data_IF_641490110914
#
_entry.id   IF_641490110914
#
_cell.length_a   1.000
_cell.length_b   1.000
_cell.length_c   1.000
_cell.angle_alpha   90.00
_cell.angle_beta   90.00
_cell.angle_gamma   90.00
#
_symmetry.space_group_name_H-M   'P 1'
#
loop_
_entity.id
_entity.type
_entity.pdbx_description
1 polymer ?
#
# COMPACT_ATOMS: atom_id res chain seq x y z
N UNK A 1 17.73 -20.35 11.69
CA UNK A 1 16.47 -19.63 11.93
C UNK A 1 15.78 -19.91 13.11
N UNK A 2 14.71 -19.39 13.26
CA UNK A 2 14.27 -19.02 14.55
C UNK A 2 12.52 -19.70 14.88
N UNK A 3 12.34 -19.57 13.33
CA UNK A 3 11.11 -19.90 13.05
C UNK A 3 10.31 -19.22 11.83
N UNK A 4 8.94 -19.55 11.74
CA UNK A 4 8.53 -18.79 10.65
C UNK A 4 7.52 -17.93 10.75
N UNK A 5 7.34 -16.90 10.25
CA UNK A 5 6.20 -15.77 9.90
C UNK A 5 5.54 -16.01 8.71
N UNK A 6 4.32 -15.75 9.27
CA UNK A 6 3.14 -15.84 8.47
C UNK A 6 2.43 -14.32 8.64
N UNK A 7 2.21 -13.65 7.54
CA UNK A 7 1.64 -12.13 7.69
C UNK A 7 0.38 -11.99 6.49
N UNK A 8 -0.94 -12.13 7.02
CA UNK A 8 -1.97 -11.58 6.51
C UNK A 8 -2.23 -10.20 6.33
N UNK A 9 -1.77 -9.38 5.33
CA UNK A 9 -1.56 -8.18 5.49
C UNK A 9 -3.16 -7.35 4.87
N UNK A 10 -3.61 -6.00 5.68
CA UNK A 10 -4.86 -5.55 5.63
C UNK A 10 -4.54 -4.05 4.92
N UNK A 11 -5.45 -3.60 4.48
CA UNK A 11 -5.91 -2.48 4.03
C UNK A 11 -5.95 -2.17 2.16
N UNK A 12 -5.48 -1.49 1.74
CA UNK A 12 -5.31 -1.07 0.46
C UNK A 12 -4.35 -1.10 -0.22
N UNK A 13 -4.14 -1.28 -1.61
CA UNK A 13 -2.52 -1.91 -1.79
C UNK A 13 -1.56 -1.25 -1.47
N UNK A 14 -1.25 0.04 -1.43
CA UNK A 14 -0.34 0.43 -0.47
C UNK A 14 -0.03 0.26 0.59
N UNK A 15 -1.22 -0.10 1.42
CA UNK A 15 -0.60 -0.40 2.60
C UNK A 15 -0.29 -1.22 2.84
N UNK A 16 -0.78 -2.84 1.94
CA UNK A 16 -0.41 -3.97 1.59
C UNK A 16 1.38 -4.04 1.39
N UNK A 17 1.47 -3.65 0.36
CA UNK A 17 2.81 -2.73 -0.05
C UNK A 17 3.80 -2.54 1.46
N UNK A 18 3.47 -1.63 1.93
CA UNK A 18 4.11 -1.17 3.22
C UNK A 18 4.56 -2.29 4.31
N UNK A 19 3.16 -3.40 4.50
CA UNK A 19 2.65 -4.37 5.11
C UNK A 19 4.25 -5.04 4.69
N UNK A 20 4.43 -5.86 3.23
CA UNK A 20 5.12 -6.46 3.11
C UNK A 20 6.42 -6.14 3.37
N UNK A 21 7.41 -5.06 3.46
CA UNK A 21 8.30 -4.34 3.10
C UNK A 21 8.83 -4.30 5.06
N UNK A 22 7.92 -4.16 5.49
CA UNK A 22 7.78 -4.34 6.50
C UNK A 22 8.19 -5.90 7.70
N UNK A 23 7.24 -6.89 6.84
CA UNK A 23 7.35 -8.05 7.08
C UNK A 23 8.70 -8.50 6.73
N UNK A 24 9.10 -8.10 5.63
CA UNK A 24 10.77 -8.80 5.28
C UNK A 24 11.56 -8.21 6.59
N UNK A 25 11.55 -6.77 6.84
CA UNK A 25 12.61 -6.57 7.64
C UNK A 25 12.31 -6.72 9.02
N UNK A 26 11.21 -7.14 9.91
CA UNK A 26 10.79 -7.90 10.70
C UNK A 26 11.51 -9.47 10.57
N UNK A 27 11.14 -10.45 9.75
CA UNK A 27 11.70 -11.53 9.78
C UNK A 27 12.92 -11.89 9.51
N UNK A 28 13.77 -10.42 8.66
CA UNK A 28 15.51 -10.30 8.79
C UNK A 28 15.40 -10.31 10.44
N UNK A 29 14.83 -9.02 11.32
CA UNK A 29 15.64 -9.03 12.37
C UNK A 29 15.49 -10.11 13.10
N UNK A 30 14.06 -10.43 13.28
CA UNK A 30 14.21 -11.97 14.40
C UNK A 30 14.87 -13.42 13.57
N UNK A 31 15.49 -13.17 12.79
CA UNK A 31 16.36 -14.05 11.76
C UNK A 31 15.25 -15.77 11.66
N UNK A 32 14.20 -15.10 11.10
CA UNK A 32 13.01 -16.12 10.98
C UNK A 32 12.68 -16.16 8.81
N UNK A 33 11.87 -17.52 8.52
CA UNK A 33 11.72 -17.53 7.27
C UNK A 33 10.59 -17.13 6.99
N UNK A 34 10.44 -16.08 6.12
CA UNK A 34 9.04 -15.12 5.94
C UNK A 34 8.11 -16.28 4.72
N UNK A 35 6.84 -16.45 5.27
CA UNK A 35 6.18 -16.98 4.21
C UNK A 35 5.69 -15.73 3.29
N UNK A 36 5.35 -16.36 1.89
CA UNK A 36 5.00 -15.07 1.09
C UNK A 36 3.59 -14.22 1.68
N UNK A 37 3.39 -13.41 1.59
CA UNK A 37 2.48 -12.69 2.61
C UNK A 37 0.97 -12.69 1.82
N UNK A 38 -0.16 -12.99 2.41
CA UNK A 38 -1.42 -13.05 2.28
C UNK A 38 -1.99 -11.79 2.14
N UNK A 39 -2.70 -11.02 1.10
CA UNK A 39 -3.70 -10.05 0.86
C UNK A 39 -4.88 -9.91 1.51
N UNK A 40 -5.47 -9.63 2.39
CA UNK A 40 -6.73 -9.60 3.26
C UNK A 40 -7.78 -8.92 2.15
N UNK A 41 -9.26 -9.43 1.78
CA UNK A 41 -10.05 -8.96 1.16
C UNK A 41 -10.26 -7.93 1.94
N UNK A 42 -10.82 -6.55 1.85
CA UNK A 42 -11.37 -5.39 2.05
C UNK A 42 -12.59 -5.16 1.90
N UNK A 43 -13.70 -5.20 2.21
CA UNK A 43 -15.37 -4.78 2.01
C UNK A 43 -15.09 -3.12 0.95
N UNK A 44 -14.36 -2.47 1.34
CA UNK A 44 -13.91 -0.77 0.51
C UNK A 44 -13.46 -1.18 -0.87
N UNK A 45 -12.48 -2.17 -1.14
CA UNK A 45 -11.99 -2.01 -2.36
C UNK A 45 -12.71 -3.04 -3.33
N UNK A 46 -13.06 -4.14 -2.56
CA UNK A 46 -13.72 -5.55 -3.05
C UNK A 46 -12.80 -6.09 -3.77
N UNK A 47 -11.17 -6.05 -3.73
CA UNK A 47 -10.33 -6.86 -4.97
C UNK A 47 -9.80 -8.00 -4.00
N UNK A 48 -10.19 -8.78 -4.64
CA UNK A 48 -9.82 -10.58 -4.18
C UNK A 48 -8.42 -10.56 -4.30
N UNK A 49 -7.67 -9.88 -5.18
CA UNK A 49 -5.92 -10.35 -5.59
C UNK A 49 -5.29 -10.72 -4.11
N UNK A 50 -4.63 -11.52 -4.92
CA UNK A 50 -3.38 -12.07 -3.69
C UNK A 50 -1.99 -11.62 -4.43
N UNK A 51 -0.72 -11.85 -3.48
CA UNK A 51 0.39 -11.74 -3.94
C UNK A 51 1.11 -11.89 -5.20
N UNK A 52 1.09 -13.29 -5.39
CA UNK A 52 1.16 -13.74 -6.93
C UNK A 52 0.34 -12.72 -8.26
N UNK A 53 -0.76 -11.86 -7.99
CA UNK A 53 -1.51 -11.69 -9.10
C UNK A 53 -0.75 -10.25 -9.00
N UNK A 54 -0.32 -9.72 -7.78
CA UNK A 54 -0.02 -8.50 -8.21
C UNK A 54 1.76 -8.34 -8.38
N UNK A 55 2.29 -9.13 -7.71
CA UNK A 55 3.84 -9.44 -8.26
C UNK A 55 4.19 -10.60 -8.23
N UNK A 56 5.60 -10.49 -8.90
CA UNK A 56 6.18 -11.26 -9.34
C UNK A 56 6.89 -12.34 -8.09
N UNK A 57 6.46 -13.88 -7.38
CA UNK A 57 6.94 -14.44 -6.46
C UNK A 57 8.75 -14.77 -7.01
N UNK A 58 8.79 -15.28 -7.58
CA UNK A 58 10.21 -15.91 -7.91
C UNK A 58 11.06 -14.60 -7.56
N UNK A 59 10.81 -13.46 -8.25
CA UNK A 59 11.50 -12.72 -8.14
C UNK A 59 11.82 -11.58 -7.05
N UNK A 60 10.72 -11.74 -6.38
CA UNK A 60 11.00 -11.28 -4.91
C UNK A 60 11.89 -12.13 -3.69
N UNK A 61 11.51 -13.77 -4.24
CA UNK A 61 12.31 -14.43 -3.32
C UNK A 61 13.79 -14.02 -3.79
N UNK A 62 14.62 -14.18 -5.41
CA UNK A 62 15.51 -13.96 -5.93
C UNK A 62 16.28 -13.19 -4.91
N UNK A 63 15.98 -11.55 -5.10
CA UNK A 63 16.64 -10.52 -4.89
C UNK A 63 16.56 -10.42 -3.20
N UNK A 64 16.07 -11.26 -2.86
CA UNK A 64 16.18 -10.58 -1.17
C UNK A 64 16.53 -12.48 -0.18
N UNK A 65 16.95 -13.02 -1.15
CA UNK A 65 17.85 -14.33 -0.94
C UNK A 65 18.37 -14.52 0.11
N UNK A 66 19.54 -13.27 0.26
CA UNK A 66 20.79 -13.20 0.59
C UNK A 66 19.84 -12.78 2.19
N UNK A 67 19.19 -11.87 2.30
CA UNK A 67 18.68 -10.88 3.50
C UNK A 67 17.62 -11.95 4.74
N UNK A 68 16.73 -12.32 3.84
CA UNK A 68 16.06 -13.20 4.70
C UNK A 68 15.61 -14.53 3.62
N UNK A 69 15.39 -15.99 4.66
CA UNK A 69 14.75 -16.87 3.93
C UNK A 69 13.04 -16.52 3.36
N UNK A 70 12.77 -16.84 2.40
CA UNK A 70 11.29 -16.88 1.91
C UNK A 70 10.90 -18.17 1.55
N UNK A 71 10.03 -18.38 1.70
CA UNK A 71 8.98 -20.14 1.59
C UNK A 71 7.77 -19.61 0.95
N UNK A 72 7.14 -19.63 -0.37
CA UNK A 72 5.83 -19.74 -0.60
C UNK A 72 4.59 -20.22 0.54
N UNK A 73 4.67 -21.30 1.05
CA UNK A 73 3.83 -22.01 1.79
C UNK A 73 4.61 -22.61 3.03
N UNK A 74 3.76 -22.72 4.04
CA UNK A 74 4.16 -23.33 5.44
C UNK A 74 4.37 -24.75 5.01
N UNK A 75 5.66 -25.16 6.05
CA UNK A 75 5.50 -26.87 5.84
C UNK A 75 4.81 -27.22 6.73
N UNK A 76 4.25 -28.56 6.54
CA UNK A 76 2.90 -29.06 6.48
C UNK A 76 2.42 -29.66 7.75
N UNK A 77 3.68 -29.69 8.86
CA UNK A 77 3.10 -29.81 10.13
C UNK A 77 2.88 -28.87 11.00
N UNK A 78 3.19 -27.47 10.17
CA UNK A 78 2.52 -26.29 10.57
C UNK A 78 1.25 -26.06 10.26
N UNK A 79 0.49 -26.14 9.01
CA UNK A 79 -0.41 -26.18 8.81
C UNK A 79 -1.76 -26.37 9.55
N UNK A 80 -1.57 -27.56 10.23
CA UNK A 80 -2.59 -28.16 11.15
C UNK A 80 -2.70 -27.51 12.42
N UNK A 81 -1.80 -27.06 12.84
CA UNK A 81 -1.84 -25.84 13.74
C UNK A 81 -3.30 -24.95 14.35
N UNK A 82 -3.50 -25.05 14.95
CA UNK A 82 -4.87 -23.82 15.58
C UNK A 82 -3.93 -22.52 15.94
N UNK A 83 -3.71 -21.84 15.24
CA UNK A 83 -2.10 -20.47 15.99
C UNK A 83 -3.18 -19.79 16.85
N UNK A 84 -4.45 -19.36 16.52
CA UNK A 84 -4.93 -18.84 17.55
C UNK A 84 -5.06 -19.21 18.88
N UNK A 85 -5.01 -20.98 19.06
CA UNK A 85 -5.53 -21.48 20.16
C UNK A 85 -3.77 -21.66 20.84
N UNK A 86 -2.76 -21.63 20.07
CA UNK A 86 -1.71 -22.20 20.95
C UNK A 86 -0.92 -20.17 21.19
N UNK A 87 -1.89 -19.27 20.88
CA UNK A 87 -1.02 -17.69 21.26
C UNK A 87 -0.21 -17.52 20.05
N UNK A 88 -0.08 -17.63 19.37
CA UNK A 88 1.11 -17.47 18.25
C UNK A 88 0.06 -16.41 17.17
N UNK A 89 -1.34 -16.21 16.98
CA UNK A 89 -1.73 -14.66 16.41
C UNK A 89 -1.51 -13.12 17.29
N UNK A 90 -0.91 -12.49 16.50
CA UNK A 90 -0.32 -10.94 16.67
C UNK A 90 -1.49 -10.19 15.74
N UNK A 91 -2.56 -9.91 16.44
CA UNK A 91 -3.60 -8.58 15.35
C UNK A 91 -2.41 -7.24 15.68
N UNK A 92 -3.54 -6.56 14.80
CA UNK A 92 -3.06 -5.15 14.41
C UNK A 92 -3.76 -4.19 15.87
N UNK A 93 -4.35 -4.76 16.67
CA UNK A 93 -4.80 -4.49 18.21
C UNK A 93 -3.79 -4.73 19.40
N UNK A 94 -2.86 -5.45 19.05
CA UNK A 94 -1.64 -5.78 19.76
C UNK A 94 -0.22 -5.19 19.52
N UNK A 95 -0.04 -4.56 18.35
CA UNK A 95 0.94 -3.90 17.56
C UNK A 95 0.95 -2.28 18.02
N UNK A 96 1.49 -1.71 18.74
CA UNK A 96 1.29 -0.14 18.90
C UNK A 96 1.86 0.08 17.56
N UNK A 97 1.07 1.48 17.07
CA UNK A 97 1.23 2.12 15.88
C UNK A 97 2.82 2.55 15.76
N UNK A 98 3.43 2.63 14.76
CA UNK A 98 4.73 2.59 14.59
C UNK A 98 5.98 2.04 15.78
N UNK A 99 5.45 0.50 15.93
CA UNK A 99 6.47 0.15 17.14
C UNK A 99 7.68 -0.58 16.82
N UNK A 100 8.94 -0.12 18.00
CA UNK A 100 10.16 -0.40 17.51
C UNK A 100 10.52 -1.39 17.55
N UNK A 101 11.73 -1.69 16.95
CA UNK A 101 12.42 -2.79 16.90
C UNK A 101 12.66 -3.80 17.91
N UNK A 102 13.09 -3.03 19.41
CA UNK A 102 13.09 -3.48 20.44
C UNK A 102 11.81 -4.35 20.89
N UNK A 103 10.25 -3.28 20.30
CA UNK A 103 9.28 -3.93 20.91
C UNK A 103 9.36 -5.50 20.12
N UNK A 104 9.36 -5.65 18.89
CA UNK A 104 9.33 -6.80 17.96
C UNK A 104 10.36 -7.90 19.06
N UNK A 105 11.27 -7.63 19.06
CA UNK A 105 12.26 -8.63 20.19
C UNK A 105 11.09 -8.75 21.71
N UNK A 106 11.16 -7.78 22.39
CA UNK A 106 10.40 -8.43 23.63
C UNK A 106 9.40 -8.91 23.83
N UNK A 107 8.23 -8.47 22.87
CA UNK A 107 7.31 -8.88 22.29
C UNK A 107 6.28 -10.37 21.60
N UNK A 108 7.75 -10.32 20.28
CA UNK A 108 7.41 -11.17 19.42
C UNK A 108 8.01 -12.26 19.21
N UNK A 109 9.64 -12.18 19.42
CA UNK A 109 10.10 -13.13 19.09
C UNK A 109 9.78 -14.12 20.03
N UNK A 110 9.43 -13.98 21.41
CA UNK A 110 9.41 -15.20 22.54
C UNK A 110 8.19 -15.87 21.91
N UNK A 111 6.95 -15.08 21.44
CA UNK A 111 6.06 -16.25 20.74
C UNK A 111 6.59 -16.67 19.74
N UNK A 112 7.47 -16.12 18.88
CA UNK A 112 7.99 -17.41 17.20
C UNK A 112 8.98 -18.17 18.21
N UNK A 113 9.96 -17.88 19.30
CA UNK A 113 10.82 -19.00 19.91
C UNK A 113 9.74 -19.98 20.27
N UNK A 114 8.92 -19.83 21.07
CA UNK A 114 8.45 -21.05 21.85
C UNK A 114 7.28 -21.92 21.02
N UNK A 115 6.62 -20.98 20.08
CA UNK A 115 5.93 -21.93 19.06
C UNK A 115 5.93 -22.29 17.36
N UNK A 116 7.23 -21.82 17.53
CA UNK A 116 7.74 -21.94 16.23
C UNK A 116 7.36 -21.09 14.55
N UNK A 117 6.30 -20.51 15.54
CA UNK A 117 5.58 -19.66 14.08
C UNK A 117 4.85 -18.53 15.01
N UNK A 118 4.71 -17.54 14.51
CA UNK A 118 4.17 -16.52 14.29
C UNK A 118 3.14 -15.88 13.69
N UNK A 119 2.12 -15.28 13.70
CA UNK A 119 1.05 -15.10 12.72
C UNK A 119 0.50 -13.63 12.92
N UNK A 120 1.25 -12.80 12.13
CA UNK A 120 0.75 -11.28 11.60
C UNK A 120 -0.84 -11.40 10.96
N UNK A 121 -2.19 -11.09 11.83
CA UNK A 121 -3.22 -11.05 11.42
C UNK A 121 -3.18 -9.77 10.94
N UNK A 122 -4.09 -8.90 9.62
CA UNK A 122 -4.01 -7.82 9.67
C UNK A 122 -2.86 -6.84 9.40
N UNK A 123 -1.76 -7.37 9.39
CA UNK A 123 -0.58 -6.68 9.76
C UNK A 123 -0.22 -5.35 8.75
N UNK A 124 -0.29 -4.38 9.00
CA UNK A 124 -0.25 -3.04 8.14
C UNK A 124 0.88 -2.18 8.62
N UNK A 125 0.86 -1.11 8.13
CA UNK A 125 2.28 -0.06 8.89
C UNK A 125 2.44 -0.63 10.25
N UNK A 126 2.92 -0.98 10.81
CA UNK A 126 3.08 -1.35 12.20
C UNK A 126 4.29 -1.45 12.47
N UNK A 127 5.68 -1.50 11.84
CA UNK A 127 6.86 -1.30 11.87
C UNK A 127 7.41 0.44 11.69
N UNK A 128 7.77 0.94 13.22
CA UNK A 128 8.54 2.34 13.16
C UNK A 128 9.15 2.70 12.46
N UNK A 129 9.07 4.09 11.90
CA UNK A 129 10.70 4.57 11.42
C UNK A 129 11.93 5.27 11.92
N UNK A 130 11.41 5.55 13.06
CA UNK A 130 12.31 5.94 14.01
C UNK A 130 12.36 5.09 15.40
N UNK A 131 12.93 4.90 16.10
CA UNK A 131 14.50 4.79 15.40
C UNK A 131 14.63 3.44 14.37
N UNK A 132 15.58 3.36 13.55
CA UNK A 132 15.82 2.21 12.96
C UNK A 132 17.01 2.07 12.65
N UNK A 133 17.75 0.86 12.56
CA UNK A 133 18.45 0.72 12.34
C UNK A 133 19.11 0.82 10.78
N UNK A 134 19.86 1.08 10.16
CA UNK A 134 19.99 1.82 8.43
C UNK A 134 20.25 0.42 7.90
N UNK A 135 20.55 -0.91 7.93
CA UNK A 135 20.77 -2.06 7.17
C UNK A 135 18.95 -2.11 7.13
N UNK A 136 18.07 -2.63 8.27
CA UNK A 136 16.59 -2.31 8.45
C UNK A 136 16.09 -1.43 7.16
N UNK A 137 16.51 -0.33 7.48
CA UNK A 137 15.81 0.55 6.71
C UNK A 137 16.46 0.28 5.42
N UNK A 138 17.27 0.11 4.83
CA UNK A 138 17.90 -0.17 3.26
C UNK A 138 17.27 -1.28 2.75
N UNK A 139 16.75 -2.50 3.48
CA UNK A 139 16.28 -3.65 3.26
C UNK A 139 14.66 -3.90 3.05
N UNK A 140 14.04 -2.70 3.79
CA UNK A 140 12.87 -2.03 3.47
C UNK A 140 12.73 -1.84 1.98
N UNK A 141 13.68 -0.14 2.11
CA UNK A 141 14.13 0.04 0.78
C UNK A 141 14.11 -0.72 -0.30
N UNK A 142 15.09 -1.68 -0.36
CA UNK A 142 15.62 -2.88 -1.44
C UNK A 142 13.98 -3.86 -1.95
N UNK A 143 13.24 -4.12 -0.88
CA UNK A 143 11.83 -4.61 -0.82
C UNK A 143 11.31 -4.22 -1.51
N UNK A 144 11.09 -2.61 -1.36
CA UNK A 144 10.07 -2.07 -1.85
C UNK A 144 10.21 -1.23 -3.72
N UNK A 145 11.71 -1.47 -3.38
CA UNK A 145 11.88 -0.72 -4.95
C UNK A 145 12.54 -1.80 -5.69
N UNK A 146 12.89 -2.44 -5.17
CA UNK A 146 13.75 -3.99 -6.45
C UNK A 146 13.04 -5.19 -6.40
N UNK A 147 12.69 -5.33 -5.16
CA UNK A 147 11.78 -7.18 -4.92
C UNK A 147 10.49 -7.11 -5.59
N UNK A 148 9.52 -6.32 -5.14
CA UNK A 148 8.46 -5.72 -5.63
C UNK A 148 8.27 -5.53 -7.27
N UNK A 149 8.19 -6.62 -7.70
CA UNK A 149 8.19 -6.49 -9.22
C UNK A 149 6.58 -6.46 -9.73
N UNK A 150 5.91 -6.29 -10.34
CA UNK A 150 4.67 -6.28 -10.80
C UNK A 150 4.57 -7.01 -11.53
N UNK A 151 3.16 -7.94 -11.66
CA UNK A 151 3.45 -9.39 -12.53
C UNK A 151 3.30 -8.67 -13.95
N UNK A 152 3.82 -9.73 -15.10
CA UNK A 152 4.09 -9.86 -16.46
C UNK A 152 2.83 -8.79 -16.96
N UNK A 153 1.70 -8.87 -16.19
CA UNK A 153 0.39 -8.97 -16.79
C UNK A 153 0.17 -7.01 -16.89
N UNK A 154 0.21 -6.57 -15.26
CA UNK A 154 0.17 -5.25 -15.42
C UNK A 154 1.18 -4.61 -15.60
N UNK A 155 2.59 -5.43 -16.21
CA UNK A 155 3.71 -4.60 -16.78
C UNK A 155 3.32 -4.23 -18.08
N UNK A 156 2.56 -5.40 -18.82
CA UNK A 156 2.30 -5.23 -20.31
C UNK A 156 1.31 -4.30 -20.58
N UNK A 157 0.23 -4.49 -19.75
CA UNK A 157 -0.48 -3.39 -19.95
C UNK A 157 0.15 -1.99 -19.76
N UNK A 158 0.79 -1.43 -18.62
CA UNK A 158 1.66 -0.25 -18.18
C UNK A 158 2.52 0.41 -19.28
N UNK A 159 3.03 -0.67 -19.83
CA UNK A 159 3.75 -0.37 -21.42
C UNK A 159 2.73 -0.21 -22.48
N UNK A 160 1.80 -0.51 -22.54
CA UNK A 160 0.73 -0.33 -23.80
C UNK A 160 -0.07 1.35 -22.92
N UNK A 161 -0.06 1.57 -22.46
CA UNK A 161 -0.42 2.65 -21.47
C UNK A 161 0.38 4.05 -21.74
N UNK A 162 1.83 3.91 -21.47
CA UNK A 162 2.81 4.90 -22.15
C UNK A 162 2.83 4.69 -23.60
N UNK A 163 3.13 3.92 -24.39
CA UNK A 163 2.43 4.22 -25.75
C UNK A 163 2.24 4.66 -26.01
N UNK A 164 0.61 4.16 -25.80
CA UNK A 164 -1.11 5.50 -26.19
C UNK A 164 -0.60 6.90 -25.60
N UNK A 165 -0.33 7.30 -24.27
CA UNK A 165 -0.19 8.22 -23.70
C UNK A 165 1.14 8.89 -24.70
N UNK A 166 1.93 8.82 -25.70
CA UNK A 166 2.78 9.30 -26.47
C UNK A 166 4.00 9.51 -26.23
N UNK A 167 4.44 8.83 -24.91
CA UNK A 167 5.87 8.46 -23.85
C UNK A 167 6.36 8.14 -25.34
N UNK A 168 7.50 9.08 -25.99
CA UNK A 168 8.89 7.90 -26.49
C UNK A 168 9.99 8.57 -25.53
N UNK A 169 10.54 7.94 -25.13
CA UNK A 169 11.89 8.38 -23.87
C UNK A 169 13.49 8.42 -24.67
N UNK A 170 13.82 9.75 -24.69
CA UNK A 170 15.19 9.73 -24.74
C UNK A 170 16.06 9.09 -23.96
N UNK A 171 17.40 7.91 -24.15
CA UNK A 171 18.14 7.31 -23.91
C UNK A 171 18.50 7.14 -22.13
N UNK A 172 18.18 8.27 -21.70
CA UNK A 172 18.36 9.07 -20.37
C UNK A 172 17.82 8.68 -19.13
N UNK A 173 18.50 7.84 -18.38
CA UNK A 173 18.18 7.42 -17.21
C UNK A 173 16.87 6.36 -17.18
N UNK A 174 16.95 5.37 -18.32
CA UNK A 174 15.55 4.16 -17.68
C UNK A 174 15.45 3.36 -16.25
N UNK A 175 16.10 3.84 -15.52
CA UNK A 175 16.60 2.78 -14.34
C UNK A 175 15.17 2.60 -13.60
N UNK A 176 14.56 3.48 -13.24
CA UNK A 176 12.48 3.21 -12.58
C UNK A 176 11.58 2.95 -13.88
N UNK A 177 11.73 2.88 -15.01
CA UNK A 177 11.15 2.16 -15.87
C UNK A 177 11.30 0.83 -15.98
N UNK A 178 12.67 0.45 -16.46
CA UNK A 178 12.87 -1.27 -16.49
C UNK A 178 12.93 -1.38 -14.82
N UNK A 179 12.90 -0.57 -13.95
CA UNK A 179 12.33 -1.50 -12.92
C UNK A 179 10.99 -1.84 -12.68
N UNK A 180 9.77 -0.41 -12.92
CA UNK A 180 8.53 -0.71 -13.13
C UNK A 180 7.77 -1.93 -14.29
N UNK A 181 8.71 -1.94 -15.29
CA UNK A 181 8.20 -2.35 -16.63
C UNK A 181 8.96 -3.79 -16.86
N UNK A 182 10.32 -4.04 -17.05
CA UNK A 182 10.76 -5.29 -16.90
C UNK A 182 11.13 -4.79 -18.00
N UNK A 183 10.97 -6.62 -18.77
CA UNK A 183 11.14 -6.65 -20.15
C UNK A 183 9.92 -6.19 -21.20
N UNK A 184 8.98 -5.72 -20.62
CA UNK A 184 7.90 -5.35 -21.74
C UNK A 184 8.66 -3.63 -21.80
N UNK A 185 9.75 -3.01 -21.56
CA UNK A 185 10.12 -1.55 -21.95
C UNK A 185 10.30 -1.22 -23.06
N UNK A 186 9.31 -0.31 -24.15
CA UNK A 186 8.95 -0.12 -25.33
C UNK A 186 10.11 0.61 -25.87
N UNK A 187 11.51 0.43 -26.52
CA UNK A 187 12.21 1.47 -26.76
C UNK A 187 12.03 1.88 -28.31
N UNK A 188 11.62 3.15 -28.62
CA UNK A 188 11.73 3.75 -30.43
C UNK A 188 12.54 4.65 -30.59
N UNK A 189 13.23 4.92 -31.73
CA UNK A 189 14.09 5.36 -32.41
C UNK A 189 13.67 7.01 -31.94
N UNK A 190 15.16 8.02 -32.30
CA UNK A 190 15.32 8.97 -31.25
C UNK A 190 14.34 10.13 -32.41
N UNK A 191 14.08 9.60 -33.46
CA UNK A 191 13.04 10.61 -34.39
C UNK A 191 11.41 10.75 -33.91
N UNK A 192 10.97 10.30 -33.10
CA UNK A 192 9.35 10.07 -32.77
C UNK A 192 9.25 11.43 -31.55
N UNK A 193 7.98 12.08 -32.37
CA UNK A 193 7.81 13.41 -31.36
C UNK A 193 7.26 12.93 -30.06
N UNK A 194 7.76 13.51 -29.12
CA UNK A 194 7.43 12.97 -27.45
C UNK A 194 6.12 13.96 -27.47
N UNK A 195 5.22 13.11 -26.67
CA UNK A 195 4.01 14.25 -26.07
C UNK A 195 3.98 14.30 -24.60
N UNK A 196 4.11 15.04 -24.10
CA UNK A 196 4.48 15.52 -23.01
C UNK A 196 2.58 15.64 -22.26
N UNK A 197 2.53 14.94 -21.05
CA UNK A 197 1.10 14.60 -20.39
C UNK A 197 1.63 14.78 -18.81
N UNK A 198 0.06 15.62 -17.96
CA UNK A 198 0.52 15.83 -16.36
C UNK A 198 -0.44 14.79 -16.34
N UNK A 199 0.13 13.36 -14.90
CA UNK A 199 -0.34 12.43 -14.25
C UNK A 199 -0.69 12.64 -13.12
N UNK A 200 -2.48 12.99 -12.88
CA UNK A 200 -2.69 13.54 -11.99
C UNK A 200 -3.45 12.51 -10.94
N UNK A 201 -3.17 11.73 -9.59
CA UNK A 201 -4.12 11.19 -9.00
C UNK A 201 -4.91 11.52 -8.33
N UNK A 202 -6.09 11.20 -8.63
CA UNK A 202 -7.24 12.17 -8.27
C UNK A 202 -7.74 11.19 -6.89
N UNK A 203 -7.86 10.88 -5.59
CA UNK A 203 -8.43 10.90 -4.54
C UNK A 203 -9.58 11.32 -3.98
N UNK A 204 -10.50 11.34 -4.49
CA UNK A 204 -11.57 11.67 -4.09
C UNK A 204 -12.61 10.69 -4.43
N UNK A 205 -12.61 9.53 -4.22
CA UNK A 205 -13.90 8.48 -4.03
C UNK A 205 -14.82 8.55 -2.80
N UNK A 206 -15.59 7.80 -2.68
CA UNK A 206 -16.37 7.84 -1.84
C UNK A 206 -15.55 7.13 -0.38
N UNK A 207 -14.51 6.37 -0.35
CA UNK A 207 -14.04 6.06 1.15
C UNK A 207 -12.92 7.00 1.34
N UNK A 208 -12.26 7.75 0.58
CA UNK A 208 -11.95 9.03 1.04
C UNK A 208 -12.12 10.03 1.18
N UNK A 209 -13.33 10.71 0.47
CA UNK A 209 -14.33 11.38 1.16
C UNK A 209 -15.17 10.94 2.35
N UNK A 210 -15.41 10.23 2.73
CA UNK A 210 -15.85 9.63 4.03
C UNK A 210 -14.96 9.92 4.90
N UNK A 211 -13.70 8.67 5.19
CA UNK A 211 -12.40 9.15 5.87
C UNK A 211 -12.47 10.40 6.42
N UNK A 212 -11.85 11.19 5.51
CA UNK A 212 -11.51 12.44 5.72
C UNK A 212 -12.77 13.25 6.86
N UNK A 213 -13.25 13.30 7.22
CA UNK A 213 -14.45 13.85 7.72
C UNK A 213 -14.77 15.37 7.52
N UNK A 214 -14.27 15.27 6.37
CA UNK A 214 -14.88 16.70 5.33
C UNK A 214 -16.20 17.26 5.28
N UNK A 215 -16.29 18.38 5.27
CA UNK A 215 -17.44 18.63 4.19
C UNK A 215 -17.33 19.01 3.00
N UNK A 216 -17.83 19.14 1.98
CA UNK A 216 -17.88 19.38 0.24
C UNK A 216 -19.04 19.94 -0.18
N UNK A 217 -20.45 20.60 0.96
CA UNK A 217 -21.12 21.37 -0.18
C UNK A 217 -22.47 20.44 0.04
N UNK A 218 -22.11 19.37 -0.14
CA UNK A 218 -23.69 18.48 -0.46
C UNK A 218 -24.93 18.49 0.59
N UNK A 219 -24.79 19.34 1.29
CA UNK A 219 -25.59 19.23 2.45
C UNK A 219 -25.85 18.42 3.16
N UNK A 220 -27.12 18.37 3.80
CA UNK A 220 -27.91 16.98 4.97
C UNK A 220 -27.09 15.82 4.39
N UNK A 221 -27.99 15.58 2.99
CA UNK A 221 -27.80 13.92 1.78
C UNK A 221 -26.07 13.90 2.10
N UNK A 222 -25.43 14.31 1.75
CA UNK A 222 -24.15 14.30 1.94
C UNK A 222 -23.61 13.70 3.42
N UNK A 223 -23.63 14.28 4.69
CA UNK A 223 -23.49 14.73 5.70
C UNK A 223 -24.28 13.27 6.41
N UNK A 224 -25.29 12.45 6.21
CA UNK A 224 -26.09 11.35 6.07
C UNK A 224 -25.32 10.59 5.67
N UNK A 225 -25.24 10.85 4.28
CA UNK A 225 -24.24 9.33 3.19
C UNK A 225 -23.24 8.96 3.97
N UNK A 226 -22.54 9.98 4.17
CA UNK A 226 -20.21 10.00 4.37
C UNK A 226 -20.61 9.30 6.26
N UNK A 227 -21.87 9.73 6.82
CA UNK A 227 -22.03 8.91 7.77
C UNK A 227 -22.00 7.55 7.98
N UNK A 228 -22.92 7.08 7.54
CA UNK A 228 -23.44 5.77 6.82
C UNK A 228 -22.31 5.20 6.53
N UNK A 229 -21.70 5.45 5.55
CA UNK A 229 -20.05 4.84 4.94
C UNK A 229 -18.99 4.37 6.29
N UNK A 230 -19.13 5.91 7.10
CA UNK A 230 -18.18 5.55 7.87
C UNK A 230 -18.80 4.15 8.98
N UNK A 231 -19.47 4.45 9.42
CA UNK A 231 -20.33 3.38 10.73
C UNK A 231 -20.11 1.96 9.68
N UNK A 232 -20.45 1.83 8.76
CA UNK A 232 -20.31 0.61 8.13
C UNK A 232 -18.70 0.16 7.66
N UNK A 233 -18.06 1.13 6.92
CA UNK A 233 -16.41 0.28 6.47
C UNK A 233 -15.23 1.12 7.40
N UNK A 234 -15.62 1.91 8.35
CA UNK A 234 -14.71 2.38 9.64
C UNK A 234 -15.11 2.42 10.97
N UNK A 235 -15.10 1.19 11.49
CA UNK A 235 -15.80 1.41 12.42
C UNK A 235 -14.35 1.72 14.02
N UNK A 236 -13.15 1.14 13.28
CA UNK A 236 -12.24 1.61 14.54
C UNK A 236 -12.13 3.15 14.39
N UNK A 237 -11.99 3.84 12.67
CA UNK A 237 -11.99 5.31 13.00
C UNK A 237 -12.97 5.75 13.42
N UNK A 238 -13.99 5.57 14.06
CA UNK A 238 -15.29 5.89 15.12
C UNK A 238 -14.88 6.07 16.23
N UNK A 239 -14.57 4.67 16.88
CA UNK A 239 -13.85 4.78 17.88
C UNK A 239 -12.70 5.30 18.16
N UNK A 240 -11.88 5.74 17.48
CA UNK A 240 -10.55 6.54 17.60
C UNK A 240 -11.05 7.73 17.77
N UNK A 241 -11.92 8.26 17.35
CA UNK A 241 -12.54 9.69 16.99
C UNK A 241 -12.88 10.11 17.98
N UNK A 242 -13.91 8.90 19.07
CA UNK A 242 -14.82 9.07 20.13
C UNK A 242 -13.67 9.44 20.93
N UNK A 243 -12.47 8.76 21.20
CA UNK A 243 -11.31 9.26 22.24
C UNK A 243 -10.05 10.34 21.72
N UNK A 244 -10.62 11.22 20.81
CA UNK A 244 -9.38 12.16 20.16
C UNK A 244 -10.52 13.66 20.17
N UNK A 245 -9.77 14.78 20.36
CA UNK A 245 -10.70 16.16 20.31
C UNK A 245 -11.49 16.15 19.35
N UNK A 246 -12.24 16.69 18.80
CA UNK A 246 -13.35 16.46 17.62
C UNK A 246 -12.67 18.16 17.07
N UNK A 247 -12.61 17.82 15.80
CA UNK A 247 -12.23 19.09 14.88
C UNK A 247 -12.83 19.34 14.16
N UNK A 248 -13.87 20.46 13.74
CA UNK A 248 -14.36 20.97 12.76
C UNK A 248 -14.10 20.91 10.74
N UNK A 249 -15.21 20.32 10.61
CA UNK A 249 -14.50 20.80 8.78
C UNK A 249 -13.63 21.67 8.21
N UNK A 250 -14.25 23.00 8.85
CA UNK A 250 -13.81 24.08 8.24
C UNK A 250 -12.30 23.96 9.00
N UNK A 251 -11.65 23.83 9.98
CA UNK A 251 -10.61 23.44 10.97
C UNK A 251 -9.78 22.35 9.61
N UNK A 252 -10.34 21.30 9.98
CA UNK A 252 -9.73 20.21 8.60
C UNK A 252 -9.06 20.52 7.61
N UNK A 253 -9.92 21.61 7.26
CA UNK A 253 -9.60 22.11 5.57
C UNK A 253 -8.55 23.27 5.80
N UNK A 254 -8.78 24.22 6.71
CA UNK A 254 -7.47 25.03 6.82
C UNK A 254 -6.27 24.18 7.38
N UNK A 255 -6.39 22.81 8.06
CA UNK A 255 -5.21 22.30 7.96
C UNK A 255 -4.72 21.77 7.36
N UNK A 256 -5.05 21.82 5.89
CA UNK A 256 -4.72 20.86 4.76
C UNK A 256 -5.05 19.70 4.80
N UNK A 257 -6.23 19.06 5.78
CA UNK A 257 -6.75 17.74 5.62
C UNK A 257 -7.59 16.90 4.68
N UNK A 258 -8.33 17.88 4.21
CA UNK A 258 -9.12 17.73 3.34
C UNK A 258 -8.66 17.53 1.90
N UNK A 259 -9.26 16.20 1.19
CA UNK A 259 -8.59 16.18 -0.39
C UNK A 259 -9.53 17.64 -0.87
N UNK A 260 -8.94 17.31 -2.35
CA UNK A 260 -9.12 18.44 -3.13
C UNK A 260 -10.43 17.89 -3.99
N UNK A 261 -11.25 18.43 -4.10
CA UNK A 261 -12.31 18.18 -4.80
C UNK A 261 -11.98 18.48 -6.37
N UNK A 262 -12.73 17.63 -7.54
CA UNK A 262 -12.17 17.37 -8.90
C UNK A 262 -11.57 19.37 -9.51
N UNK A 263 -13.11 20.21 -8.88
CA UNK A 263 -13.46 21.29 -9.42
C UNK A 263 -11.99 22.14 -8.91
N UNK A 264 -12.11 22.39 -7.82
CA UNK A 264 -10.65 22.85 -6.77
C UNK A 264 -9.37 22.48 -7.32
N UNK A 265 -8.76 20.84 -7.86
CA UNK A 265 -7.89 20.19 -8.42
C UNK A 265 -7.87 20.96 -9.73
N UNK A 266 -8.54 21.22 -10.48
CA UNK A 266 -8.87 22.01 -11.62
C UNK A 266 -8.18 23.67 -11.79
N UNK A 267 -8.53 24.36 -10.82
CA UNK A 267 -8.16 25.20 -10.35
C UNK A 267 -6.85 25.26 -10.18
N UNK A 268 -6.86 25.01 -9.32
CA UNK A 268 -5.04 24.40 -9.20
C UNK A 268 -4.14 24.32 -10.37
N UNK A 269 -4.61 23.70 -10.95
CA UNK A 269 -3.91 23.27 -12.33
C UNK A 269 -3.66 24.13 -13.36
N UNK A 270 -5.20 25.22 -13.62
CA UNK A 270 -4.82 26.15 -14.00
C UNK A 270 -3.86 27.44 -13.34
N UNK A 271 -3.99 27.66 -12.03
CA UNK A 271 -3.12 28.57 -11.47
C UNK A 271 -1.76 28.51 -11.78
N UNK A 272 -1.42 27.21 -11.96
CA UNK A 272 0.08 26.79 -11.76
C UNK A 272 0.44 26.98 -13.53
N UNK A 273 -0.55 27.35 -14.29
CA UNK A 273 -0.20 27.53 -15.81
C UNK A 273 -0.96 26.24 -16.59
N UNK A 274 -1.45 25.51 -16.28
CA UNK A 274 -2.24 24.01 -17.15
C UNK A 274 -3.15 24.82 -18.14
N UNK A 275 -2.98 24.61 -19.29
CA UNK A 275 -3.93 25.08 -20.57
C UNK A 275 -5.24 24.10 -20.48
N UNK A 276 -6.27 24.33 -21.14
CA UNK A 276 -7.37 23.52 -21.30
C UNK A 276 -6.79 22.29 -22.62
N UNK A 277 -5.64 22.78 -23.21
CA UNK A 277 -4.90 21.63 -24.29
C UNK A 277 -4.06 20.75 -23.47
N UNK A 278 -3.86 20.40 -22.27
CA UNK A 278 -3.19 19.91 -21.02
C UNK A 278 -3.38 18.62 -21.48
N UNK A 279 -2.47 17.37 -21.71
CA UNK A 279 -2.85 16.00 -21.93
C UNK A 279 -3.03 15.54 -20.44
N UNK A 280 -4.20 15.24 -19.70
CA UNK A 280 -3.45 14.93 -18.67
C UNK A 280 -4.33 13.28 -18.38
N UNK A 281 -3.26 12.61 -17.94
CA UNK A 281 -3.90 11.33 -17.01
C UNK A 281 -4.24 11.00 -15.71
N UNK A 282 -5.46 10.73 -15.65
CA UNK A 282 -6.33 10.70 -14.46
C UNK A 282 -6.11 8.76 -14.18
N UNK A 283 -5.03 9.30 -12.57
CA UNK A 283 -5.84 8.01 -11.78
C UNK A 283 -6.33 8.08 -10.81
N UNK A 284 -7.34 7.11 -10.73
CA UNK A 284 -8.61 7.47 -9.75
C UNK A 284 -9.70 6.06 -9.85
N UNK A 285 -10.22 6.20 -8.95
CA UNK A 285 -11.35 5.17 -8.98
C UNK A 285 -12.89 5.99 -9.43
N UNK A 286 -14.10 5.69 -9.36
CA UNK A 286 -15.29 6.91 -9.11
C UNK A 286 -15.08 7.62 -8.12
N UNK A 287 -15.19 8.73 -8.84
CA UNK A 287 -15.41 10.14 -8.20
C UNK A 287 -17.10 10.36 -7.34
N UNK A 288 -16.10 10.91 -6.42
CA UNK A 288 -17.64 10.94 -5.27
C UNK A 288 -18.58 12.10 -5.73
N UNK A 289 -20.05 12.14 -5.88
CA UNK A 289 -20.60 12.80 -6.38
C UNK A 289 -20.72 12.87 -7.94
N UNK A 290 -19.69 12.17 -9.09
CA UNK A 290 -19.95 12.19 -10.43
C UNK A 290 -21.05 11.18 -11.01
N UNK A 291 -21.49 11.53 -11.77
CA UNK A 291 -22.59 10.79 -12.61
C UNK A 291 -21.25 10.11 -13.76
N UNK A 292 -21.72 8.88 -13.94
CA UNK A 292 -20.74 7.90 -14.49
C UNK A 292 -20.96 7.70 -16.17
#
# INVERSE_FOLDING_TARGET
ETGFILVSANGGLNQQRIAVCNAVAVASMLNATLVIPRFMYSKVWKDPSQFSDIYQEETFMSILKDDVNIVKDLPSHLKSLKLKAIGSVVTEADLPKGATVDYYLRNVLPILRRNGIVHFLGFGNRLGFDPMPYELQKLRCKCNFHALKFSTKIQSVGSLLLERLGKHRRRKNMLLEEQLLGSYMIIKPEESQTSKYLALHLRFEVDMVAHSGCYFGGGESEKKELRLYREEHFPLLLERLKKTRYVSPPELRRAGRCPLTPEEAALVLAALGFSSKTLIYVAGSQIYGGES
#
